data_IF_029586747751
#
_entry.id   IF_029586747751
#
_cell.length_a   1.000
_cell.length_b   1.000
_cell.length_c   1.000
_cell.angle_alpha   90.00
_cell.angle_beta   90.00
_cell.angle_gamma   90.00
#
_symmetry.space_group_name_H-M   'P 1'
#
loop_
_entity.id
_entity.type
_entity.pdbx_description
1 polymer ?
#
# COMPACT_ATOMS: atom_id res chain seq x y z
N UNK A 1 -2.76 -2.46 25.26
CA UNK A 1 -2.76 -2.90 23.75
C UNK A 1 -3.25 -1.71 23.27
N UNK A 2 -2.28 -0.51 22.55
CA UNK A 2 -2.71 0.67 22.21
C UNK A 2 -4.29 0.07 20.93
N UNK A 3 -5.23 1.26 21.27
CA UNK A 3 -6.51 1.00 19.96
C UNK A 3 -6.23 2.56 19.31
N UNK A 4 -6.06 2.53 17.74
CA UNK A 4 -6.08 3.35 17.42
C UNK A 4 -7.19 3.33 16.08
N UNK A 5 -7.70 5.02 16.30
CA UNK A 5 -8.46 5.37 14.85
C UNK A 5 -7.90 6.20 14.19
N UNK A 6 -7.99 5.89 12.85
CA UNK A 6 -7.22 6.62 11.50
C UNK A 6 -8.46 7.06 10.84
N UNK A 7 -8.43 8.03 10.29
CA UNK A 7 -8.97 8.76 9.53
C UNK A 7 -8.05 8.95 8.11
N UNK A 8 -8.12 8.78 7.02
CA UNK A 8 -7.72 8.98 5.49
C UNK A 8 -8.19 9.65 4.67
N UNK A 9 -8.33 10.61 4.17
CA UNK A 9 -9.13 11.37 2.81
C UNK A 9 -8.34 11.72 1.87
N UNK A 10 -8.12 11.23 0.97
CA UNK A 10 -7.11 11.52 -0.43
C UNK A 10 -8.37 12.27 -1.33
N UNK A 11 -8.52 13.41 -1.96
CA UNK A 11 -9.41 14.15 -2.65
C UNK A 11 -8.70 14.79 -4.07
N UNK A 12 -9.31 14.43 -4.98
CA UNK A 12 -8.88 14.56 -6.53
C UNK A 12 -9.54 15.50 -7.10
N UNK A 13 -9.38 17.19 -7.44
CA UNK A 13 -10.60 17.87 -8.11
C UNK A 13 -9.89 18.04 -9.88
N UNK A 14 -10.71 18.05 -10.48
CA UNK A 14 -10.15 18.54 -12.00
C UNK A 14 -10.58 19.82 -12.84
N UNK A 15 -9.87 20.29 -13.18
CA UNK A 15 -10.45 21.48 -13.65
C UNK A 15 -11.09 20.97 -14.79
N UNK A 16 -11.34 20.11 -15.45
CA UNK A 16 -12.57 20.22 -16.36
C UNK A 16 -13.12 18.34 -15.76
N UNK A 17 -14.20 18.08 -16.39
CA UNK A 17 -15.07 16.87 -15.89
C UNK A 17 -14.62 15.57 -16.43
N UNK A 18 -13.77 14.94 -15.51
CA UNK A 18 -13.69 13.66 -16.34
C UNK A 18 -14.83 12.57 -16.49
N UNK A 19 -15.11 12.37 -17.99
CA UNK A 19 -16.10 11.49 -17.90
C UNK A 19 -16.54 9.79 -17.84
N UNK A 20 -14.92 9.10 -18.15
CA UNK A 20 -14.78 8.09 -16.83
C UNK A 20 -13.62 7.99 -16.45
N UNK A 21 -13.44 7.32 -14.97
CA UNK A 21 -12.37 6.89 -14.41
C UNK A 21 -11.98 5.68 -13.88
N UNK A 22 -11.22 4.53 -14.58
CA UNK A 22 -10.53 3.51 -13.85
C UNK A 22 -9.72 3.59 -12.72
N UNK A 23 -9.81 2.91 -11.26
CA UNK A 23 -8.94 3.57 -10.20
C UNK A 23 -8.74 2.14 -9.58
N UNK A 24 -7.60 2.33 -9.27
CA UNK A 24 -6.80 1.05 -8.52
C UNK A 24 -6.52 1.67 -7.17
N UNK A 25 -6.69 1.28 -6.08
CA UNK A 25 -6.68 2.08 -4.29
C UNK A 25 -5.83 0.41 -4.11
N UNK A 26 -4.50 1.15 -3.16
CA UNK A 26 -3.76 -0.30 -1.75
C UNK A 26 -4.11 0.71 -0.60
N UNK A 27 -5.03 0.68 -0.27
CA UNK A 27 -5.57 1.81 1.25
C UNK A 27 -5.83 0.80 2.06
N UNK A 28 -6.05 -0.46 2.47
CA UNK A 28 -6.38 -1.59 2.71
C UNK A 28 -5.19 -1.90 4.41
N UNK A 29 -5.56 -1.95 5.41
CA UNK A 29 -4.71 -2.12 6.65
C UNK A 29 -4.08 -3.70 6.18
N UNK A 30 -2.44 -4.16 6.23
CA UNK A 30 -1.73 -5.21 5.72
C UNK A 30 -1.90 -5.75 7.40
N UNK A 31 -2.80 -6.93 8.19
CA UNK A 31 -2.84 -7.65 9.15
C UNK A 31 -1.89 -8.48 9.22
N UNK A 32 -0.74 -8.53 10.50
CA UNK A 32 0.37 -9.02 11.01
C UNK A 32 -0.22 -9.35 12.20
N UNK A 33 0.81 -10.21 12.43
CA UNK A 33 0.74 -10.75 14.02
C UNK A 33 0.78 -9.45 15.45
N UNK A 34 1.56 -8.44 14.89
CA UNK A 34 1.24 -6.93 15.80
C UNK A 34 0.13 -6.28 15.71
N UNK A 35 -0.96 -6.72 14.37
CA UNK A 35 -1.61 -5.15 14.14
C UNK A 35 -3.17 -6.58 13.75
N UNK A 36 -3.92 -5.93 14.43
CA UNK A 36 -5.55 -6.20 14.06
C UNK A 36 -6.33 -5.62 13.98
N UNK A 37 -7.03 -5.40 12.40
CA UNK A 37 -8.33 -4.47 11.82
C UNK A 37 -9.07 -5.11 12.91
N UNK A 38 -10.11 -3.93 14.04
CA UNK A 38 -11.18 -4.12 14.54
C UNK A 38 -12.63 -3.78 13.28
N UNK A 39 -12.15 -2.77 12.41
CA UNK A 39 -13.13 -2.02 11.63
C UNK A 39 -12.28 -1.62 10.86
N UNK A 40 -12.74 -1.77 9.36
CA UNK A 40 -12.44 -0.63 8.00
C UNK A 40 -13.69 -0.53 6.88
N UNK A 41 -13.74 0.65 6.86
CA UNK A 41 -14.99 1.35 5.86
C UNK A 41 -14.03 2.40 5.35
N UNK A 42 -14.45 2.38 3.95
CA UNK A 42 -13.81 2.51 2.86
C UNK A 42 -15.03 3.39 2.29
N UNK A 43 -15.29 4.76 1.40
CA UNK A 43 -16.37 5.74 1.26
C UNK A 43 -15.46 6.12 0.35
N UNK A 44 -16.29 6.06 -1.39
CA UNK A 44 -15.44 6.58 -2.46
C UNK A 44 -16.77 7.44 -2.98
N UNK A 45 -16.58 8.41 -3.55
CA UNK A 45 -17.37 9.49 -4.37
C UNK A 45 -18.14 8.75 -5.29
N UNK A 46 -19.68 8.96 -5.21
CA UNK A 46 -20.45 8.00 -6.21
C UNK A 46 -21.07 6.35 -5.94
N UNK A 47 -20.19 6.14 -4.58
CA UNK A 47 -19.96 4.63 -4.58
C UNK A 47 -20.16 3.30 -5.16
N UNK A 48 -19.16 3.75 -6.16
CA UNK A 48 -19.21 2.78 -7.14
C UNK A 48 -18.91 1.61 -7.00
N UNK A 49 -19.21 0.29 -7.50
CA UNK A 49 -19.13 -0.90 -7.24
C UNK A 49 -17.27 -1.27 -7.34
N UNK A 50 -17.10 -2.19 -6.49
CA UNK A 50 -15.74 -1.81 -5.77
C UNK A 50 -15.37 -3.84 -6.40
N UNK A 51 -14.42 -4.07 -7.10
CA UNK A 51 -13.29 -5.35 -7.21
C UNK A 51 -12.47 -5.59 -6.38
N UNK A 52 -12.44 -6.55 -5.13
CA UNK A 52 -11.42 -6.33 -4.31
C UNK A 52 -10.82 -7.95 -4.55
N UNK A 53 -8.79 -7.54 -4.90
CA UNK A 53 -8.63 -9.19 -4.81
C UNK A 53 -6.87 -8.57 -4.13
N UNK A 54 -6.24 -10.02 -3.38
CA UNK A 54 -4.92 -9.38 -3.80
C UNK A 54 -3.86 -9.92 -5.04
N UNK A 55 -3.07 -8.83 -4.74
CA UNK A 55 -1.99 -8.41 -5.56
C UNK A 55 -0.57 -10.03 -5.61
N UNK A 56 0.13 -9.74 -6.06
CA UNK A 56 1.60 -10.73 -6.47
C UNK A 56 1.76 -10.25 -4.77
N UNK A 57 1.95 -9.35 -4.31
CA UNK A 57 2.85 -9.06 -3.14
C UNK A 57 2.01 -9.21 -1.75
N UNK A 58 0.87 -10.05 -2.47
CA UNK A 58 -0.39 -10.05 -1.16
C UNK A 58 -0.94 -8.41 -0.72
N UNK A 59 -0.87 -7.39 -1.38
CA UNK A 59 -1.94 -6.15 -0.69
C UNK A 59 -3.28 -6.46 -1.26
N UNK A 60 -3.79 -6.13 -0.36
CA UNK A 60 -5.27 -5.49 -0.48
C UNK A 60 -5.28 -5.01 -1.49
N UNK A 61 -6.13 -5.14 -3.06
CA UNK A 61 -5.95 -3.86 -3.81
C UNK A 61 -7.71 -3.87 -4.57
N UNK A 62 -7.97 -2.87 -4.47
CA UNK A 62 -9.22 -2.36 -4.78
C UNK A 62 -9.29 -1.79 -6.41
N UNK A 63 -10.13 -1.92 -7.32
CA UNK A 63 -10.48 -1.66 -8.55
C UNK A 63 -11.77 -1.19 -8.95
N UNK A 64 -12.51 0.13 -9.00
CA UNK A 64 -13.58 0.86 -9.33
C UNK A 64 -13.43 1.76 -10.66
N UNK A 65 -14.35 1.96 -11.46
CA UNK A 65 -14.59 2.73 -12.37
C UNK A 65 -15.93 3.39 -12.01
N UNK A 66 -15.62 4.79 -12.47
CA UNK A 66 -16.25 6.09 -12.26
C UNK A 66 -17.04 6.15 -13.86
N UNK A 67 -18.45 5.79 -14.39
CA UNK A 67 -18.63 6.09 -15.67
C UNK A 67 -19.46 7.59 -15.77
N UNK A 68 -20.24 8.18 -14.36
CA UNK A 68 -20.60 9.48 -14.89
C UNK A 68 -19.89 10.61 -14.65
N UNK A 69 -19.77 11.21 -15.46
CA UNK A 69 -18.94 12.63 -15.77
C UNK A 69 -18.79 13.04 -14.34
N UNK A 70 -17.81 13.32 -13.86
CA UNK A 70 -17.19 14.05 -12.27
C UNK A 70 -16.14 14.63 -12.42
N UNK A 71 -16.35 16.10 -11.58
CA UNK A 71 -14.90 17.01 -10.95
C UNK A 71 -14.24 16.94 -9.87
N UNK A 72 -14.93 16.07 -8.96
CA UNK A 72 -14.12 15.09 -7.92
C UNK A 72 -14.10 14.45 -7.85
N UNK A 73 -13.39 13.41 -7.23
CA UNK A 73 -13.19 12.27 -6.59
C UNK A 73 -12.75 12.42 -5.33
N UNK A 74 -13.44 11.71 -4.18
CA UNK A 74 -12.97 11.70 -2.65
C UNK A 74 -12.73 10.17 -2.47
N UNK A 75 -11.58 9.51 -1.99
CA UNK A 75 -11.40 8.79 -1.34
C UNK A 75 -11.02 8.52 0.22
N UNK A 76 -12.01 7.75 1.18
CA UNK A 76 -12.76 7.84 2.66
C UNK A 76 -12.01 7.17 2.87
N UNK A 77 -11.22 6.83 3.74
CA UNK A 77 -10.81 5.64 4.85
C UNK A 77 -11.24 5.86 6.45
N UNK A 78 -11.63 4.94 6.82
CA UNK A 78 -11.39 5.20 8.62
C UNK A 78 -11.60 3.89 8.81
N UNK A 79 -10.72 3.55 9.63
CA UNK A 79 -10.12 2.41 10.22
C UNK A 79 -9.96 2.57 11.58
N UNK A 80 -10.31 1.31 12.53
CA UNK A 80 -9.57 0.71 14.11
C UNK A 80 -9.20 -0.29 13.74
N UNK A 81 -8.02 0.21 14.79
CA UNK A 81 -6.89 -1.01 14.61
C UNK A 81 -6.17 -1.02 16.31
N UNK A 82 -6.06 -2.63 16.40
CA UNK A 82 -5.58 -2.35 17.86
C UNK A 82 -4.04 -3.11 17.41
N UNK A 83 -2.84 -2.50 17.91
CA UNK A 83 -1.44 -2.78 18.00
C UNK A 83 -1.55 -4.20 19.15
N UNK A 84 -0.51 -5.10 19.07
CA UNK A 84 -0.30 -5.92 20.25
C UNK A 84 1.57 -5.43 20.16
N UNK A 85 1.85 -5.05 21.34
CA UNK A 85 3.34 -4.88 21.16
C UNK A 85 3.71 -6.29 20.88
N UNK A 86 4.45 -6.65 20.08
CA UNK A 86 5.28 -7.64 20.26
C UNK A 86 6.59 -7.52 20.82
N UNK A 87 6.52 -8.83 21.64
CA UNK A 87 7.64 -9.07 22.43
C UNK A 87 8.87 -8.61 21.73
N UNK A 88 10.34 -7.71 21.97
CA UNK A 88 10.90 -7.61 21.30
C UNK A 88 11.58 -8.73 21.35
N UNK A 89 11.61 -9.16 19.56
CA UNK A 89 12.53 -10.19 19.23
C UNK A 89 13.79 -9.86 19.34
N UNK A 90 15.08 -10.15 20.08
CA UNK A 90 16.12 -9.94 20.10
C UNK A 90 16.51 -9.31 18.90
N UNK A 91 16.90 -8.20 18.19
CA UNK A 91 17.34 -7.93 17.36
C UNK A 91 18.78 -8.29 16.92
N UNK A 92 18.73 -9.77 16.75
CA UNK A 92 20.38 -10.20 16.45
C UNK A 92 21.70 -9.50 15.62
N UNK A 93 21.85 -7.99 16.33
CA UNK A 93 22.41 -6.99 15.92
C UNK A 93 23.79 -7.66 14.82
N UNK A 94 24.26 -9.08 15.36
CA UNK A 94 25.24 -9.76 14.67
C UNK A 94 25.08 -10.56 12.82
N UNK A 95 23.77 -10.08 12.59
CA UNK A 95 23.76 -10.38 11.29
C UNK A 95 24.61 -9.40 10.41
N UNK A 96 25.62 -9.61 9.72
CA UNK A 96 26.90 -8.61 8.86
C UNK A 96 25.91 -8.58 7.55
N UNK A 97 26.70 -7.84 6.77
CA UNK A 97 25.76 -7.25 5.07
C UNK A 97 26.20 -9.16 4.29
N UNK A 98 27.05 -9.92 4.79
CA UNK A 98 26.88 -11.21 4.33
C UNK A 98 25.79 -12.02 4.13
N UNK A 99 25.47 -12.06 5.21
CA UNK A 99 23.89 -13.00 5.68
C UNK A 99 22.70 -12.10 4.92
N UNK A 100 22.53 -11.28 5.07
CA UNK A 100 21.47 -10.19 4.76
C UNK A 100 21.89 -10.45 2.54
N UNK A 101 23.12 -10.21 2.29
CA UNK A 101 22.46 -10.42 0.87
C UNK A 101 22.23 -12.33 0.30
N UNK A 102 22.58 -12.97 1.44
CA UNK A 102 21.92 -14.82 1.06
C UNK A 102 20.80 -14.62 1.36
N UNK A 103 20.63 -14.04 1.83
CA UNK A 103 18.90 -14.18 2.39
C UNK A 103 18.07 -13.20 1.37
N UNK A 104 18.82 -12.54 0.68
CA UNK A 104 18.08 -11.46 -0.20
C UNK A 104 18.18 -12.94 -1.90
N UNK A 105 19.15 -13.03 -1.95
CA UNK A 105 19.11 -14.31 -3.14
C UNK A 105 18.46 -15.79 -3.02
N UNK A 106 18.09 -15.81 -1.72
CA UNK A 106 17.15 -17.14 -1.53
C UNK A 106 15.81 -16.57 -1.96
N UNK A 107 15.35 -15.44 -1.40
CA UNK A 107 13.90 -15.27 -1.94
C UNK A 107 13.37 -14.52 -3.09
N UNK A 108 12.86 -14.95 -3.87
CA UNK A 108 12.52 -14.48 -5.29
C UNK A 108 11.67 -13.02 -4.66
N UNK A 109 11.18 -12.99 -4.00
CA UNK A 109 10.23 -11.23 -3.68
C UNK A 109 11.44 -10.71 -3.71
N UNK A 110 12.29 -10.89 -2.72
CA UNK A 110 13.53 -9.92 -2.10
C UNK A 110 14.38 -9.65 -3.66
N UNK A 111 14.79 -10.76 -4.08
CA UNK A 111 15.75 -10.45 -5.42
C UNK A 111 14.36 -9.52 -6.21
N UNK A 112 13.33 -9.28 -6.89
CA UNK A 112 12.44 -8.61 -7.58
C UNK A 112 12.60 -7.17 -7.47
N UNK A 113 12.75 -7.20 -5.82
CA UNK A 113 12.19 -5.86 -5.26
C UNK A 113 14.14 -4.99 -5.54
N UNK A 114 14.89 -5.91 -5.29
CA UNK A 114 16.05 -5.42 -5.49
C UNK A 114 17.17 -5.49 -6.72
N UNK A 115 16.23 -5.67 -7.89
CA UNK A 115 16.51 -5.75 -9.09
C UNK A 115 16.68 -4.30 -9.74
N UNK A 116 17.75 -3.89 -9.84
CA UNK A 116 18.07 -2.54 -10.56
C UNK A 116 17.27 -2.59 -12.34
N UNK A 117 15.92 -1.38 -12.32
CA UNK A 117 15.50 -1.35 -13.26
C UNK A 117 15.97 -0.25 -14.24
N UNK A 118 16.28 -0.21 -15.35
CA UNK A 118 16.91 0.88 -16.82
C UNK A 118 16.25 1.66 -16.54
N UNK A 119 16.74 2.67 -16.50
CA UNK A 119 16.38 4.08 -15.68
C UNK A 119 17.34 4.73 -16.68
N UNK A 120 16.55 5.82 -17.65
CA UNK A 120 16.81 6.44 -18.88
C UNK A 120 17.98 7.40 -19.06
N UNK A 121 17.93 8.10 -16.99
CA UNK A 121 19.12 8.72 -16.31
C UNK A 121 20.01 8.17 -15.46
N UNK A 122 20.14 7.27 -15.98
CA UNK A 122 21.16 5.82 -14.59
C UNK A 122 22.31 6.69 -14.60
N UNK A 123 23.25 7.24 -15.70
CA UNK A 123 24.06 7.52 -15.28
C UNK A 123 24.44 8.93 -14.82
N UNK A 124 23.35 9.38 -14.33
CA UNK A 124 23.42 10.38 -13.44
C UNK A 124 23.28 9.99 -12.06
N UNK A 125 22.23 9.60 -11.87
CA UNK A 125 22.42 8.73 -10.93
C UNK A 125 23.78 8.06 -10.12
N UNK A 126 24.38 7.74 -11.37
CA UNK A 126 25.44 6.85 -10.85
C UNK A 126 26.85 7.73 -10.43
N UNK A 127 26.63 9.23 -10.58
CA UNK A 127 27.72 9.71 -10.21
C UNK A 127 27.43 10.82 -8.91
N UNK A 128 26.29 10.38 -7.88
CA UNK A 128 26.33 11.44 -7.15
C UNK A 128 26.72 10.02 -5.77
#
# INVERSE_FOLDING_TARGET
MPVFKIHHITRYAYDRPVRESMNEIRIYPFPNHEMEVLMHELIITGQPEMHVFSDYWNNKTAVFNIREPHQELSVESKMIIRTTAAGHQHLNFNTGKDALEQEVGSQLQLLELTRADQIASQSEIDQI
#
